data_IF_121661669694
#
_entry.id   IF_121661669694
#
_cell.length_a   1.000
_cell.length_b   1.000
_cell.length_c   1.000
_cell.angle_alpha   90.00
_cell.angle_beta   90.00
_cell.angle_gamma   90.00
#
_symmetry.space_group_name_H-M   'P 1'
#
loop_
_entity.id
_entity.type
_entity.pdbx_description
1 polymer ?
#
# COMPACT_ATOMS: atom_id res chain seq x y z
N UNK A 1 -15.32 10.02 -5.80
CA UNK A 1 -14.16 8.53 -5.94
C UNK A 1 -13.75 9.11 -4.10
N UNK A 2 -13.11 8.10 -3.71
CA UNK A 2 -12.91 7.74 -2.44
C UNK A 2 -11.22 7.80 -2.33
N UNK A 3 -10.72 8.91 -1.48
CA UNK A 3 -9.36 9.04 -1.28
C UNK A 3 -8.56 8.49 -0.23
N UNK A 4 -9.86 8.28 1.27
CA UNK A 4 -9.76 8.15 2.10
C UNK A 4 -9.04 6.81 2.32
N UNK A 5 -9.54 5.56 1.54
CA UNK A 5 -8.99 4.27 2.12
C UNK A 5 -7.54 4.15 1.39
N UNK A 6 -7.54 4.51 0.52
CA UNK A 6 -5.63 5.12 -0.02
C UNK A 6 -4.82 5.57 0.76
N UNK A 7 -5.39 6.90 1.09
CA UNK A 7 -4.85 7.74 2.23
C UNK A 7 -4.31 6.50 3.28
N UNK A 8 -5.35 5.66 3.65
CA UNK A 8 -5.04 4.51 5.18
C UNK A 8 -4.57 3.69 4.73
N UNK A 9 -4.65 3.24 3.71
CA UNK A 9 -3.66 2.11 2.78
C UNK A 9 -2.23 3.09 2.79
N UNK A 10 -1.93 3.90 2.61
CA UNK A 10 -0.88 4.29 2.50
C UNK A 10 -0.13 4.38 4.13
N UNK A 11 -0.75 5.21 5.36
CA UNK A 11 -0.17 4.53 6.47
C UNK A 11 -0.20 3.37 6.47
N UNK A 12 -1.06 2.36 6.46
CA UNK A 12 -0.79 1.28 6.70
C UNK A 12 0.52 0.52 6.15
N UNK A 13 0.79 0.62 5.18
CA UNK A 13 2.14 0.54 4.52
C UNK A 13 3.46 1.05 5.02
N UNK A 14 2.84 2.58 5.28
CA UNK A 14 4.40 2.92 6.06
C UNK A 14 4.42 2.20 7.29
N UNK A 15 3.58 2.12 8.15
CA UNK A 15 3.86 1.65 9.65
C UNK A 15 4.14 -0.12 9.52
N UNK A 16 3.66 -0.78 8.74
CA UNK A 16 4.18 -2.01 8.86
C UNK A 16 5.91 -2.17 7.95
N UNK A 17 6.48 -1.21 7.55
CA UNK A 17 7.22 -0.65 7.11
C UNK A 17 8.25 -0.16 7.63
N UNK A 18 7.87 0.74 8.95
CA UNK A 18 8.76 1.10 9.93
C UNK A 18 9.08 0.30 11.00
N UNK A 19 8.25 -1.12 11.22
CA UNK A 19 8.17 -1.95 12.07
C UNK A 19 9.08 -2.89 11.46
N UNK A 20 9.25 -3.53 10.09
CA UNK A 20 9.81 -4.33 9.54
C UNK A 20 10.38 -3.77 8.29
N UNK A 21 11.97 -3.12 8.41
CA UNK A 21 12.05 -2.72 6.61
C UNK A 21 12.24 -3.93 6.22
N UNK A 22 12.73 -4.92 6.26
CA UNK A 22 12.82 -6.25 5.25
C UNK A 22 11.78 -6.68 5.20
N UNK A 23 10.61 -6.24 5.00
CA UNK A 23 9.23 -6.81 5.08
C UNK A 23 8.89 -6.64 3.38
N UNK A 24 8.42 -7.62 2.62
CA UNK A 24 8.21 -7.76 1.20
C UNK A 24 6.89 -6.66 1.14
N UNK A 25 7.30 -5.72 0.50
CA UNK A 25 6.62 -4.25 0.09
C UNK A 25 5.35 -5.09 -0.71
N UNK A 26 5.58 -6.00 -1.83
CA UNK A 26 4.27 -6.18 -2.71
C UNK A 26 3.12 -6.92 -1.92
N UNK A 27 3.63 -7.71 -0.82
CA UNK A 27 2.66 -8.80 -0.14
C UNK A 27 2.28 -7.53 0.96
N UNK A 28 2.85 -6.42 0.97
CA UNK A 28 2.52 -5.39 2.38
C UNK A 28 1.03 -4.70 1.50
N UNK A 29 1.20 -4.60 0.67
CA UNK A 29 0.15 -3.53 -0.89
C UNK A 29 -0.67 -4.82 -0.99
N UNK A 30 -0.63 -5.72 -1.21
CA UNK A 30 -1.87 -6.57 -1.53
C UNK A 30 -2.64 -6.75 -0.42
N UNK A 31 -1.87 -6.89 0.87
CA UNK A 31 -2.71 -7.03 1.93
C UNK A 31 -4.04 -5.78 2.21
N UNK A 32 -3.14 -4.72 2.13
CA UNK A 32 -3.62 -3.51 2.40
C UNK A 32 -4.52 -3.05 1.37
N UNK A 33 -4.72 -3.31 -0.07
CA UNK A 33 -5.28 -4.14 -1.20
C UNK A 33 -6.60 -4.43 -0.78
N UNK A 34 -6.88 -5.31 -0.46
CA UNK A 34 -7.70 -6.53 0.00
C UNK A 34 -8.60 -5.92 1.19
N UNK A 35 -7.47 -5.06 2.38
CA UNK A 35 -8.04 -4.55 3.58
C UNK A 35 -8.90 -3.63 3.66
N UNK A 36 -8.27 -2.52 2.64
CA UNK A 36 -9.21 -1.17 2.57
C UNK A 36 -10.25 -1.33 1.08
N UNK A 37 -10.10 -2.37 0.59
CA UNK A 37 -11.24 -2.69 -0.67
C UNK A 37 -10.13 -1.52 -1.87
N UNK A 38 -8.95 -1.56 -2.30
CA UNK A 38 -8.77 -0.83 -3.31
C UNK A 38 -9.12 -1.28 -4.61
N UNK A 39 -9.17 -0.62 -5.37
CA UNK A 39 -9.17 -0.62 -6.78
C UNK A 39 -7.91 -1.24 -7.52
N UNK A 40 -8.02 -1.88 -9.07
CA UNK A 40 -6.63 -1.97 -9.33
C UNK A 40 -5.94 -0.95 -9.45
N UNK A 41 -6.61 0.20 -9.73
CA UNK A 41 -5.58 1.16 -9.93
C UNK A 41 -5.02 1.89 -8.69
N UNK A 42 -5.57 1.66 -8.04
CA UNK A 42 -4.84 2.22 -6.28
C UNK A 42 -3.83 1.65 -5.97
N UNK A 43 -4.05 0.06 -6.48
CA UNK A 43 -2.87 -0.88 -5.89
C UNK A 43 -2.01 -0.54 -6.73
N UNK A 44 -2.14 -0.26 -8.14
CA UNK A 44 -1.49 -0.24 -8.95
C UNK A 44 -0.54 0.75 -8.28
N UNK A 45 -0.98 2.00 -8.20
CA UNK A 45 -0.53 3.37 -7.67
C UNK A 45 0.46 3.07 -6.46
N UNK A 46 0.16 2.08 -5.77
CA UNK A 46 0.90 1.32 -4.60
C UNK A 46 1.51 1.20 -4.83
N UNK A 47 2.45 0.10 -5.64
CA UNK A 47 3.14 -0.70 -5.63
C UNK A 47 4.14 0.50 -6.61
N UNK A 48 3.98 1.12 -7.84
CA UNK A 48 4.71 2.53 -8.00
C UNK A 48 5.20 3.07 -7.08
N UNK A 49 4.64 3.29 -6.12
CA UNK A 49 4.48 4.14 -5.12
C UNK A 49 6.09 3.67 -3.90
N UNK A 50 5.84 2.39 -3.15
CA UNK A 50 6.57 1.74 -2.54
C UNK A 50 7.66 0.96 -3.26
N UNK A 51 7.14 0.51 -4.13
CA UNK A 51 7.93 -1.04 -5.13
C UNK A 51 9.02 -0.40 -5.93
N UNK A 52 8.33 0.31 -7.11
CA UNK A 52 9.11 0.69 -7.91
C UNK A 52 9.65 2.47 -8.02
N UNK A 53 9.19 3.08 -7.01
CA UNK A 53 9.26 4.48 -7.34
C UNK A 53 10.89 4.79 -6.32
N UNK A 54 10.87 5.64 -6.79
CA UNK A 54 12.25 6.16 -6.54
C UNK A 54 12.82 7.03 -5.30
#
# INVERSE_FOLDING_TARGET
MDNKSLEEAIRFISLELQGNPDADKSKIIEIASQKFDLNPLQTDFLLNKFVFGK
#
